data_IF_443978720409
#
_entry.id   IF_443978720409
#
_cell.length_a   1.000
_cell.length_b   1.000
_cell.length_c   1.000
_cell.angle_alpha   90.00
_cell.angle_beta   90.00
_cell.angle_gamma   90.00
#
_symmetry.space_group_name_H-M   'P 1'
#
loop_
_entity.id
_entity.type
_entity.pdbx_description
1 polymer ?
#
# COMPACT_ATOMS: atom_id res chain seq x y z
N UNK A 1 9.59 -12.41 5.40
CA UNK A 1 8.20 -11.20 4.60
C UNK A 1 8.39 -9.60 5.29
N UNK A 2 8.89 -9.21 4.62
CA UNK A 2 8.39 -7.37 4.62
C UNK A 2 7.03 -7.61 5.78
N UNK A 3 6.57 -7.32 6.82
CA UNK A 3 5.69 -7.25 7.41
C UNK A 3 4.59 -6.78 6.89
N UNK A 4 2.87 -6.94 7.11
CA UNK A 4 1.88 -6.28 6.42
C UNK A 4 2.10 -4.90 6.87
N UNK A 5 2.42 -4.38 7.56
CA UNK A 5 2.37 -2.69 8.27
C UNK A 5 3.58 -1.73 7.26
N UNK A 6 4.75 -2.82 7.06
CA UNK A 6 5.49 -2.04 6.04
C UNK A 6 5.36 -1.79 4.73
N UNK A 7 4.19 -2.90 4.01
CA UNK A 7 3.60 -2.62 3.04
C UNK A 7 2.43 -1.45 2.66
N UNK A 8 1.32 -1.56 4.59
CA UNK A 8 0.61 -0.34 4.29
C UNK A 8 1.15 0.60 4.46
N UNK A 9 2.37 1.54 5.28
CA UNK A 9 2.95 2.11 5.15
C UNK A 9 3.58 2.56 4.13
N UNK A 10 4.41 1.80 3.04
CA UNK A 10 4.73 2.07 1.81
C UNK A 10 3.15 2.40 0.79
N UNK A 11 2.07 1.90 0.96
CA UNK A 11 1.01 2.06 0.13
C UNK A 11 0.83 3.70 0.44
N UNK A 12 0.75 4.15 1.65
CA UNK A 12 0.20 5.30 2.49
C UNK A 12 1.10 6.42 1.71
N UNK A 13 2.55 6.04 2.41
CA UNK A 13 3.41 7.23 2.27
C UNK A 13 3.95 7.28 0.84
N UNK A 14 3.96 6.33 -0.04
CA UNK A 14 4.35 6.16 -1.30
C UNK A 14 6.02 5.53 -1.22
N UNK A 15 6.45 4.87 -2.12
CA UNK A 15 7.65 4.18 -2.06
C UNK A 15 8.31 3.76 -3.49
N UNK A 16 9.54 4.13 -3.22
CA UNK A 16 10.95 4.12 -4.57
C UNK A 16 11.08 2.73 -4.51
N UNK A 17 10.79 1.75 -5.48
CA UNK A 17 11.32 0.66 -5.12
C UNK A 17 12.29 0.29 -6.63
N UNK A 18 13.14 -0.79 -5.97
CA UNK A 18 14.00 -1.28 -7.62
C UNK A 18 13.01 -1.98 -8.82
N UNK A 19 12.05 -1.60 -8.18
CA UNK A 19 11.06 -1.98 -9.52
C UNK A 19 10.23 -0.70 -10.31
N UNK A 20 10.07 0.18 -9.13
CA UNK A 20 9.30 1.59 -10.09
C UNK A 20 8.92 2.56 -8.80
N UNK A 21 8.39 3.09 -9.25
CA UNK A 21 7.11 4.31 -8.32
C UNK A 21 6.12 3.78 -7.77
N UNK A 22 5.77 3.56 -6.58
CA UNK A 22 4.65 3.25 -6.28
C UNK A 22 4.23 5.01 -5.64
N UNK A 23 3.58 5.56 -6.01
CA UNK A 23 3.06 6.85 -5.43
C UNK A 23 2.37 6.64 -4.02
N UNK A 24 2.29 7.67 -3.40
CA UNK A 24 1.27 7.60 -2.36
C UNK A 24 -0.32 7.30 -2.53
N UNK A 25 -0.88 6.74 -1.65
CA UNK A 25 -2.18 5.86 -1.81
C UNK A 25 -2.77 5.87 -3.16
N UNK A 26 -1.69 5.23 -3.52
CA UNK A 26 -2.29 4.59 -5.61
C UNK A 26 -1.82 5.82 -6.64
N UNK A 27 -1.69 7.51 -5.99
CA UNK A 27 -1.86 8.50 -6.68
C UNK A 27 -3.83 9.12 -5.74
N UNK A 28 -4.36 8.23 -5.79
CA UNK A 28 -5.41 8.64 -5.40
C UNK A 28 -5.54 9.87 -3.56
N UNK A 29 -5.03 10.55 -3.68
CA UNK A 29 -5.18 11.41 -2.68
C UNK A 29 -7.17 11.60 -1.73
N UNK A 30 -7.70 11.15 -2.64
CA UNK A 30 -9.39 11.64 -2.34
C UNK A 30 -9.45 9.63 -1.00
N UNK A 31 -8.46 9.14 -1.44
CA UNK A 31 -9.29 7.97 -0.26
C UNK A 31 -8.39 8.27 1.00
N UNK A 32 -9.11 8.02 2.20
CA UNK A 32 -8.86 7.60 3.63
C UNK A 32 -8.06 6.86 3.94
N UNK A 33 -6.76 7.06 4.88
CA UNK A 33 -5.83 5.65 5.19
C UNK A 33 -6.34 4.55 5.23
N UNK A 34 -7.69 4.26 5.99
CA UNK A 34 -8.51 3.01 6.35
C UNK A 34 -9.01 2.48 4.79
N UNK A 35 -9.28 2.76 4.07
CA UNK A 35 -9.76 2.60 2.70
C UNK A 35 -8.28 2.03 1.93
N UNK A 36 -6.77 2.36 1.62
CA UNK A 36 -5.92 2.40 1.71
C UNK A 36 -5.52 0.93 1.96
N UNK A 37 -5.35 0.83 3.96
CA UNK A 37 -5.24 0.32 4.23
C UNK A 37 -6.16 -1.75 4.25
N UNK A 38 -7.43 -0.84 4.05
CA UNK A 38 -7.88 -2.62 3.37
C UNK A 38 -8.19 -2.99 2.46
N UNK A 39 -7.76 -2.29 1.18
CA UNK A 39 -6.88 -2.27 -0.06
C UNK A 39 -5.96 -3.35 -0.32
N UNK A 40 -5.12 -2.82 0.94
CA UNK A 40 -3.57 -3.73 0.91
C UNK A 40 -3.90 -5.05 1.74
N UNK A 41 -4.46 -4.94 2.86
CA UNK A 41 -5.26 -5.91 3.37
C UNK A 41 -6.03 -7.14 2.60
N UNK A 42 -6.53 -6.89 1.50
CA UNK A 42 -7.28 -7.30 0.49
C UNK A 42 -6.39 -8.00 -0.63
N UNK A 43 -5.53 -7.56 -1.04
CA UNK A 43 -4.52 -8.08 -2.13
C UNK A 43 -3.74 -9.19 -1.09
N UNK A 44 -2.95 -9.03 0.06
CA UNK A 44 -2.54 -9.67 0.98
C UNK A 44 -3.01 -10.91 1.43
N UNK A 45 -4.58 -10.88 1.37
CA UNK A 45 -5.05 -11.91 1.73
C UNK A 45 -5.25 -12.68 0.49
N UNK A 46 -5.69 -12.22 -1.26
CA UNK A 46 -6.08 -13.17 -2.41
C UNK A 46 -4.79 -13.88 -2.61
N UNK A 47 -3.31 -12.90 -2.15
CA UNK A 47 -2.29 -13.77 -2.42
C UNK A 47 -2.02 -15.02 -1.46
N UNK A 48 -2.92 -15.09 -0.34
CA UNK A 48 -2.67 -16.17 0.64
C UNK A 48 -3.20 -17.42 0.07
#
# INVERSE_FOLDING_TARGET
AQGTDVLTQHALLGFAGSTGYMPEKGGRLDLSDAEVEAAVDYMISEFR
#
